data_IF_332974993003
#
_entry.id   IF_332974993003
#
_cell.length_a   1.000
_cell.length_b   1.000
_cell.length_c   1.000
_cell.angle_alpha   90.00
_cell.angle_beta   90.00
_cell.angle_gamma   90.00
#
_symmetry.space_group_name_H-M   'P 1'
#
loop_
_entity.id
_entity.type
_entity.pdbx_description
1 polymer ?
#
# COMPACT_ATOMS: atom_id res chain seq x y z
N UNK A 1 -26.48 -0.29 -13.45
CA UNK A 1 -26.04 0.26 -12.76
C UNK A 1 -26.06 -0.45 -11.24
N UNK A 2 -27.14 -1.07 -10.95
CA UNK A 2 -27.36 -1.87 -9.96
C UNK A 2 -26.70 -3.35 -9.77
N UNK A 3 -26.11 -3.99 -10.91
CA UNK A 3 -25.18 -4.91 -10.32
C UNK A 3 -23.52 -4.24 -10.27
N UNK A 4 -23.29 -2.83 -10.63
CA UNK A 4 -21.99 -2.29 -10.53
C UNK A 4 -21.83 -2.61 -8.69
N UNK A 5 -22.75 -1.49 -8.19
CA UNK A 5 -23.22 -1.26 -7.01
C UNK A 5 -22.96 -2.50 -5.81
N UNK A 6 -23.90 -3.43 -6.33
CA UNK A 6 -24.02 -4.98 -5.86
C UNK A 6 -22.42 -5.69 -5.53
N UNK A 7 -21.94 -5.39 -6.80
CA UNK A 7 -20.45 -5.90 -6.74
C UNK A 7 -19.44 -5.05 -6.07
N UNK A 8 -19.80 -4.28 -6.29
CA UNK A 8 -18.65 -2.74 -5.62
C UNK A 8 -18.78 -3.39 -3.63
N UNK A 9 -19.80 -3.58 -3.17
CA UNK A 9 -20.42 -4.05 -1.74
C UNK A 9 -19.65 -5.23 -1.83
N UNK A 10 -19.83 -6.30 -2.69
CA UNK A 10 -19.20 -7.67 -2.39
C UNK A 10 -17.91 -7.34 -2.28
N UNK A 11 -16.99 -6.62 -2.74
CA UNK A 11 -15.76 -6.61 -2.70
C UNK A 11 -15.45 -5.67 -1.74
N UNK A 12 -15.93 -4.64 -0.98
CA UNK A 12 -15.68 -3.37 -0.04
C UNK A 12 -16.38 -4.00 1.13
N UNK A 13 -17.33 -5.02 1.67
CA UNK A 13 -18.01 -5.41 2.84
C UNK A 13 -17.05 -6.41 3.75
N UNK A 14 -16.40 -7.65 2.82
CA UNK A 14 -15.66 -8.42 4.00
C UNK A 14 -14.36 -7.15 4.68
N UNK A 15 -13.78 -6.69 3.86
CA UNK A 15 -12.54 -5.61 4.17
C UNK A 15 -13.04 -4.96 5.61
N UNK A 16 -14.36 -4.15 4.88
CA UNK A 16 -14.43 -2.94 6.43
C UNK A 16 -15.13 -3.74 7.61
N UNK A 17 -16.05 -5.13 7.13
CA UNK A 17 -16.59 -6.03 8.55
C UNK A 17 -15.29 -6.18 8.97
N UNK A 18 -14.08 -6.94 8.67
CA UNK A 18 -12.97 -6.87 9.36
C UNK A 18 -12.29 -5.78 10.57
N UNK A 19 -12.93 -4.37 9.48
CA UNK A 19 -11.65 -3.32 10.12
C UNK A 19 -12.54 -3.21 11.06
N UNK A 20 -13.96 -2.82 11.01
CA UNK A 20 -15.23 -3.34 11.95
C UNK A 20 -14.82 -3.63 13.41
N UNK A 21 -15.18 -5.06 13.05
CA UNK A 21 -14.45 -5.66 14.48
C UNK A 21 -13.53 -5.54 15.31
N UNK A 22 -12.18 -5.32 14.37
CA UNK A 22 -11.08 -5.30 14.52
C UNK A 22 -11.12 -3.29 15.50
N UNK A 23 -12.28 -2.62 15.13
CA UNK A 23 -12.70 -1.07 15.54
C UNK A 23 -13.28 -1.63 17.35
N UNK A 24 -14.72 -2.19 17.30
CA UNK A 24 -14.90 -2.86 18.46
C UNK A 24 -14.05 -3.39 19.89
N UNK A 25 -13.35 -4.33 18.81
CA UNK A 25 -12.59 -4.92 19.97
C UNK A 25 -11.44 -4.11 20.71
N UNK A 26 -10.97 -3.15 19.69
CA UNK A 26 -10.10 -2.31 20.43
C UNK A 26 -10.71 -0.78 21.27
N UNK A 27 -12.04 -1.01 20.77
CA UNK A 27 -12.63 0.25 21.88
C UNK A 27 -13.14 -0.31 23.27
N UNK A 28 -13.39 -1.66 23.15
CA UNK A 28 -13.85 -2.72 24.57
C UNK A 28 -12.33 -2.85 25.08
N UNK A 29 -11.66 -2.86 24.61
CA UNK A 29 -9.83 -3.08 25.41
C UNK A 29 -8.92 -1.87 24.58
N UNK A 30 -8.78 -0.91 25.24
CA UNK A 30 -8.29 0.21 24.68
C UNK A 30 -6.79 -0.19 25.07
N UNK A 31 -5.94 -0.64 25.63
CA UNK A 31 -4.81 -1.60 26.22
C UNK A 31 -4.58 -2.63 25.31
N UNK A 32 -5.47 -3.27 24.75
CA UNK A 32 -4.57 -4.35 23.89
C UNK A 32 -3.28 -3.79 22.68
N UNK A 33 -2.25 -3.99 22.98
CA UNK A 33 -0.93 -4.21 22.02
C UNK A 33 -0.57 -4.79 21.01
N UNK A 34 -0.77 -3.93 20.07
CA UNK A 34 -1.39 -4.80 18.39
C UNK A 34 0.43 -4.17 18.18
N UNK A 35 1.35 -4.20 18.73
CA UNK A 35 2.59 -3.98 18.09
C UNK A 35 3.20 -6.00 17.73
N UNK A 36 3.05 -6.33 18.64
CA UNK A 36 3.42 -7.81 17.89
C UNK A 36 2.77 -8.27 16.44
N UNK A 37 1.35 -8.31 16.38
CA UNK A 37 0.44 -8.35 15.16
C UNK A 37 0.60 -7.29 14.30
N UNK A 38 0.86 -6.11 14.51
CA UNK A 38 1.64 -5.11 13.54
C UNK A 38 2.79 -5.52 12.44
N UNK A 39 3.69 -5.85 13.48
CA UNK A 39 5.21 -6.04 13.22
C UNK A 39 5.27 -7.48 12.21
N UNK A 40 4.58 -8.57 12.67
CA UNK A 40 4.51 -9.42 12.07
C UNK A 40 3.91 -9.63 10.42
N UNK A 41 2.34 -8.36 10.73
CA UNK A 41 1.97 -8.37 9.23
C UNK A 41 2.65 -7.56 8.40
N UNK A 42 4.06 -6.82 8.99
CA UNK A 42 4.78 -6.10 7.86
C UNK A 42 5.71 -6.77 7.80
N UNK A 43 6.07 -7.76 8.33
CA UNK A 43 7.98 -8.32 7.98
C UNK A 43 7.49 -9.68 7.72
N UNK A 44 6.48 -10.60 7.84
CA UNK A 44 6.28 -11.48 7.35
C UNK A 44 5.11 -11.96 6.59
N UNK A 45 3.70 -10.82 6.85
CA UNK A 45 2.63 -11.29 6.04
C UNK A 45 2.45 -10.59 4.49
N UNK A 46 3.53 -9.05 4.46
CA UNK A 46 3.40 -8.57 3.44
C UNK A 46 4.54 -8.91 2.71
N UNK A 47 6.01 -9.15 2.63
CA UNK A 47 6.38 -10.24 2.06
C UNK A 47 5.83 -11.34 1.47
N UNK A 48 5.32 -12.21 2.43
CA UNK A 48 4.60 -13.18 2.02
C UNK A 48 3.51 -13.20 0.78
N UNK A 49 2.96 -12.21 0.82
CA UNK A 49 1.75 -11.33 0.16
C UNK A 49 2.31 -10.96 -0.96
N UNK A 50 3.58 -10.25 -1.14
CA UNK A 50 4.63 -9.93 -2.59
C UNK A 50 5.06 -10.84 -3.57
N UNK A 51 5.46 -12.10 -2.33
CA UNK A 51 5.90 -13.10 -3.21
C UNK A 51 4.83 -14.05 -3.83
N UNK A 52 3.67 -14.41 -3.01
CA UNK A 52 2.35 -15.24 -3.79
C UNK A 52 1.82 -14.03 -4.65
N UNK A 53 1.79 -13.17 -4.78
CA UNK A 53 1.52 -12.21 -5.93
C UNK A 53 2.29 -11.94 -6.88
N UNK A 54 3.02 -11.57 -6.95
CA UNK A 54 3.51 -11.65 -8.11
C UNK A 54 4.36 -13.18 -8.60
N UNK A 55 4.15 -13.99 -8.07
CA UNK A 55 4.72 -15.56 -8.12
C UNK A 55 3.86 -16.37 -9.45
N UNK A 56 2.20 -16.34 -9.74
CA UNK A 56 1.21 -16.43 -11.00
C UNK A 56 1.45 -16.03 -11.89
N UNK A 57 1.77 -14.79 -11.66
CA UNK A 57 1.85 -13.98 -12.93
C UNK A 57 3.20 -13.81 -13.60
N UNK A 58 3.09 -14.02 -14.66
CA UNK A 58 4.62 -13.75 -15.42
C UNK A 58 4.67 -12.59 -16.53
N UNK A 59 4.22 -11.13 -15.31
CA UNK A 59 4.34 -10.04 -15.40
C UNK A 59 5.65 -9.87 -16.25
N UNK A 60 5.67 -9.76 -17.38
CA UNK A 60 6.73 -9.39 -18.74
C UNK A 60 7.56 -7.84 -17.93
N UNK A 61 8.37 -7.94 -17.57
CA UNK A 61 9.87 -6.76 -17.46
C UNK A 61 8.98 -5.49 -18.23
N UNK A 62 8.47 -5.54 -19.53
CA UNK A 62 8.03 -4.23 -19.58
C UNK A 62 6.35 -4.13 -19.27
N UNK A 63 5.72 -4.84 -18.80
CA UNK A 63 4.35 -4.53 -18.28
C UNK A 63 4.75 -3.88 -16.94
N UNK A 64 5.58 -4.09 -15.77
CA UNK A 64 6.13 -3.85 -15.13
C UNK A 64 6.59 -2.53 -14.88
N UNK A 65 7.47 -2.15 -16.05
CA UNK A 65 8.00 -1.31 -16.22
C UNK A 65 6.73 0.22 -16.66
N UNK A 66 6.04 -0.22 -17.58
CA UNK A 66 4.57 0.84 -17.90
C UNK A 66 3.89 1.39 -17.13
N UNK A 67 3.87 0.19 -15.47
CA UNK A 67 3.01 0.56 -14.27
C UNK A 67 3.97 1.21 -13.99
N UNK A 68 5.19 1.00 -13.52
CA UNK A 68 5.95 2.04 -12.99
C UNK A 68 5.76 3.70 -13.15
N UNK A 69 6.11 3.94 -14.93
CA UNK A 69 5.98 5.12 -15.27
C UNK A 69 4.20 5.54 -14.89
N UNK A 70 3.25 4.81 -14.81
CA UNK A 70 1.91 5.65 -14.62
C UNK A 70 1.78 6.29 -12.87
N UNK A 71 2.45 5.03 -12.47
CA UNK A 71 2.18 5.55 -11.13
C UNK A 71 3.70 6.69 -10.69
N UNK A 72 4.46 6.36 -10.97
CA UNK A 72 5.23 7.43 -10.54
C UNK A 72 4.63 9.26 -11.21
N UNK A 73 4.17 9.08 -12.31
CA UNK A 73 3.23 10.00 -12.76
C UNK A 73 1.67 10.18 -11.84
N UNK A 74 1.47 9.31 -11.57
CA UNK A 74 0.41 9.26 -10.44
C UNK A 74 0.80 9.59 -9.14
N UNK A 75 2.12 9.36 -8.40
CA UNK A 75 2.01 9.85 -7.28
C UNK A 75 2.12 11.17 -6.54
N UNK A 76 3.16 11.56 -8.09
CA UNK A 76 3.52 13.42 -8.62
C UNK A 76 1.96 14.65 -8.73
N UNK A 77 1.05 13.77 -8.96
CA UNK A 77 -0.31 14.25 -8.85
C UNK A 77 -0.61 14.38 -7.52
N UNK A 78 -0.71 13.31 -6.83
CA UNK A 78 -1.16 13.24 -5.35
C UNK A 78 -0.35 14.16 -4.37
N UNK A 79 1.38 14.23 -4.83
CA UNK A 79 1.81 15.10 -3.94
C UNK A 79 1.28 16.50 -4.44
N UNK A 80 1.33 17.03 -5.91
CA UNK A 80 0.99 18.05 -5.72
C UNK A 80 -0.85 19.10 -5.44
N UNK A 81 -1.30 17.86 -5.22
CA UNK A 81 -2.42 17.79 -5.07
C UNK A 81 -2.66 18.04 -3.16
N UNK A 82 -2.07 16.82 -2.80
CA UNK A 82 -1.49 17.16 -1.51
C UNK A 82 -1.29 18.39 -0.85
N UNK A 83 -0.08 18.61 -1.29
CA UNK A 83 0.50 20.18 -1.35
C UNK A 83 -0.40 21.40 -1.17
N UNK A 84 -1.42 21.66 -2.45
CA UNK A 84 -2.41 22.50 -2.18
C UNK A 84 -3.36 22.15 -1.35
N UNK A 85 -3.95 20.82 -0.68
CA UNK A 85 -4.62 20.68 0.22
C UNK A 85 -4.29 20.95 1.76
N UNK A 86 -2.95 20.97 1.97
CA UNK A 86 -2.25 20.86 3.04
C UNK A 86 -2.15 22.44 3.22
N UNK A 87 -1.95 23.23 2.17
CA UNK A 87 -1.79 24.55 1.94
C UNK A 87 -2.65 25.73 2.68
N UNK A 88 -4.03 24.92 1.62
CA UNK A 88 -5.45 25.82 1.89
C UNK A 88 -5.67 25.77 3.71
N UNK A 89 -5.58 24.30 4.31
CA UNK A 89 -5.74 23.66 5.65
C UNK A 89 -4.64 24.54 6.51
N UNK A 90 -3.74 25.54 5.98
CA UNK A 90 -2.77 26.10 6.99
C UNK A 90 -1.81 25.42 7.95
N UNK A 91 -1.83 23.85 7.61
CA UNK A 91 -1.06 23.08 8.30
C UNK A 91 0.36 23.28 8.36
N UNK A 92 0.89 23.17 9.60
CA UNK A 92 2.31 23.94 10.23
C UNK A 92 2.98 22.52 9.63
N UNK A 93 3.31 21.48 9.08
CA UNK A 93 3.97 21.10 8.42
C UNK A 93 3.86 20.08 6.94
N UNK A 94 3.48 21.13 6.09
CA UNK A 94 3.57 20.14 5.14
C UNK A 94 4.25 19.03 4.38
N UNK A 95 5.21 19.21 4.85
CA UNK A 95 6.39 17.88 4.55
C UNK A 95 5.92 16.60 5.23
N UNK A 96 5.47 16.83 6.36
CA UNK A 96 5.86 15.69 7.83
C UNK A 96 4.17 15.14 7.21
N UNK A 97 3.13 15.49 6.83
CA UNK A 97 1.74 15.17 6.35
C UNK A 97 1.08 14.67 5.00
N UNK A 98 2.80 15.16 4.41
CA UNK A 98 2.53 14.71 2.69
C UNK A 98 2.38 13.07 2.52
N UNK A 99 3.09 12.38 3.33
CA UNK A 99 2.68 10.96 2.62
C UNK A 99 1.22 10.75 3.02
N UNK A 100 0.30 11.36 3.85
CA UNK A 100 -1.07 10.63 3.47
C UNK A 100 -1.62 10.53 2.55
N UNK A 101 -1.60 11.54 1.35
CA UNK A 101 -2.17 11.99 0.18
C UNK A 101 -0.92 11.14 -1.08
N UNK A 102 0.39 10.92 -0.54
CA UNK A 102 1.30 10.32 -1.86
C UNK A 102 0.88 8.74 -1.79
N UNK A 103 1.32 8.44 -0.18
CA UNK A 103 0.96 7.27 -0.08
C UNK A 103 0.45 6.34 0.24
N UNK A 104 -1.02 5.46 -0.95
CA UNK A 104 -1.74 5.20 -0.78
C UNK A 104 -1.37 3.41 -0.40
N UNK A 105 -3.12 3.28 0.51
CA UNK A 105 -2.84 1.38 0.85
C UNK A 105 -2.81 0.70 -0.02
N UNK A 106 -2.07 0.60 -0.75
CA UNK A 106 -2.50 -0.43 -1.59
C UNK A 106 -2.33 -2.03 -1.44
N UNK A 107 -1.39 -1.76 -0.54
CA UNK A 107 -1.18 -3.71 -0.14
C UNK A 107 -2.32 -4.14 0.63
N UNK A 108 -2.44 -3.61 1.85
CA UNK A 108 -3.34 -4.39 2.60
C UNK A 108 -5.17 -3.95 2.57
N UNK A 109 -5.37 -2.54 0.99
CA UNK A 109 -6.77 -3.04 0.74
C UNK A 109 -6.75 -3.08 -0.99
N UNK A 110 -5.78 -2.37 -1.54
CA UNK A 110 -5.86 -2.20 -3.22
C UNK A 110 -5.48 -3.90 -3.36
N UNK A 111 -4.64 -4.61 -3.20
CA UNK A 111 -4.83 -6.35 -3.55
C UNK A 111 -6.10 -7.09 -3.16
N UNK A 112 -6.80 -6.93 -2.13
CA UNK A 112 -8.18 -7.73 -1.74
C UNK A 112 -9.39 -7.05 -3.08
N UNK A 113 -9.08 -5.69 -2.93
CA UNK A 113 -10.13 -5.26 -3.95
C UNK A 113 -9.63 -5.49 -5.25
N UNK A 114 -8.33 -5.57 -6.24
CA UNK A 114 -8.42 -5.91 -7.15
C UNK A 114 -8.42 -7.39 -7.50
N UNK A 115 -7.78 -8.17 -6.89
CA UNK A 115 -8.44 -9.68 -6.83
C UNK A 115 -9.94 -10.21 -6.70
N UNK A 116 -10.48 -9.19 -5.72
CA UNK A 116 -11.99 -9.11 -6.05
C UNK A 116 -12.63 -8.99 -7.89
N UNK A 117 -12.17 -7.63 -7.89
CA UNK A 117 -12.61 -7.06 -8.89
C UNK A 117 -12.30 -7.63 -10.11
N UNK A 118 -11.16 -8.50 -10.31
CA UNK A 118 -11.00 -8.52 -11.38
C UNK A 118 -9.82 -9.73 -11.63
N UNK A 119 -10.31 -10.60 -10.42
CA UNK A 119 -9.60 -12.00 -10.14
C UNK A 119 -7.76 -12.11 -10.29
N UNK A 120 -7.25 -12.72 -10.72
CA UNK A 120 -5.56 -13.32 -10.40
C UNK A 120 -4.88 -12.43 -11.51
N UNK A 121 -5.79 -11.99 -12.42
CA UNK A 121 -4.94 -10.77 -13.26
C UNK A 121 -4.87 -9.52 -12.48
N UNK A 122 -6.34 -9.13 -11.99
CA UNK A 122 -6.20 -7.75 -11.10
C UNK A 122 -5.24 -7.89 -9.98
N UNK A 123 -5.08 -9.50 -9.51
CA UNK A 123 -4.09 -9.39 -8.22
C UNK A 123 -2.12 -9.25 -8.58
N UNK A 124 -2.25 -9.58 -10.06
CA UNK A 124 -0.53 -9.58 -10.11
C UNK A 124 -0.38 -8.18 -10.63
N UNK A 125 -1.51 -7.11 -11.60
CA UNK A 125 -1.09 -6.03 -11.42
C UNK A 125 -1.01 -5.40 -10.45
N UNK A 126 -1.94 -5.05 -9.41
CA UNK A 126 -2.01 -4.72 -8.24
C UNK A 126 -0.79 -5.05 -7.18
N UNK A 127 -0.37 -6.07 -7.36
CA UNK A 127 0.87 -6.51 -6.72
C UNK A 127 1.95 -5.87 -7.30
N UNK A 128 2.01 -6.02 -8.56
CA UNK A 128 3.46 -4.87 -9.08
C UNK A 128 3.04 -3.64 -8.38
N UNK A 129 2.11 -2.73 -8.76
CA UNK A 129 1.80 -1.41 -8.64
C UNK A 129 2.23 -1.54 -6.80
N UNK A 130 2.09 -2.29 -5.63
CA UNK A 130 1.96 -2.54 -4.76
C UNK A 130 3.56 -2.67 -4.13
N UNK A 131 4.44 -3.81 -4.79
CA UNK A 131 5.79 -3.60 -4.67
C UNK A 131 6.19 -2.40 -4.92
N UNK A 132 5.98 -1.57 -5.92
CA UNK A 132 6.93 -0.02 -6.19
C UNK A 132 6.36 0.87 -5.01
N UNK A 133 5.00 0.93 -4.36
CA UNK A 133 4.80 1.54 -3.61
C UNK A 133 5.31 1.57 -2.30
N UNK A 134 5.50 -0.03 -1.88
CA UNK A 134 6.17 -0.02 -0.72
C UNK A 134 7.95 0.18 -0.71
N UNK A 135 8.50 0.11 -1.88
CA UNK A 135 9.46 1.14 -2.30
C UNK A 135 9.64 2.23 -1.73
N UNK A 136 8.69 2.70 -2.33
CA UNK A 136 8.43 4.74 -2.24
C UNK A 136 8.16 4.80 -0.77
N UNK A 137 7.49 3.89 -0.08
CA UNK A 137 7.28 4.11 1.28
C UNK A 137 8.76 3.91 2.43
N UNK A 138 9.34 2.87 2.01
CA UNK A 138 10.46 2.94 2.56
C UNK A 138 11.39 3.92 2.50
N UNK A 139 11.24 4.51 1.03
CA UNK A 139 12.80 5.52 0.46
C UNK A 139 11.59 6.95 0.75
N UNK A 140 11.08 7.38 -0.10
CA UNK A 140 10.53 8.86 -0.23
C UNK A 140 9.46 8.63 0.95
N UNK A 141 8.44 8.27 1.52
CA UNK A 141 7.80 8.24 3.06
C UNK A 141 8.68 8.58 4.17
N UNK A 142 9.69 7.76 4.23
CA UNK A 142 10.75 7.93 5.41
C UNK A 142 11.57 9.31 5.34
N UNK A 143 11.80 9.58 4.33
CA UNK A 143 12.53 10.71 3.73
C UNK A 143 11.39 11.72 4.13
N UNK A 144 10.09 12.14 3.79
CA UNK A 144 9.38 13.04 4.33
C UNK A 144 8.98 13.15 5.49
N UNK A 145 9.01 12.14 6.26
CA UNK A 145 8.11 12.01 7.12
C UNK A 145 9.51 12.41 8.67
N UNK A 146 10.40 11.48 7.80
CA UNK A 146 11.52 12.04 9.14
C UNK A 146 13.10 13.11 8.84
N UNK A 147 12.91 13.68 7.51
CA UNK A 147 13.97 14.68 6.98
C UNK A 147 14.81 13.81 6.60
N UNK A 148 15.47 12.49 6.57
CA UNK A 148 16.19 11.62 7.13
C UNK A 148 16.56 10.58 5.93
N UNK A 149 17.09 10.66 4.71
CA UNK A 149 17.20 9.21 3.59
C UNK A 149 18.22 8.85 4.69
N UNK A 150 17.42 7.57 4.80
CA UNK A 150 18.50 6.17 4.95
C UNK A 150 18.19 5.23 4.48
N UNK A 151 19.46 4.98 3.92
CA UNK A 151 19.81 3.45 2.99
C UNK A 151 19.63 2.14 4.00
N UNK A 152 20.32 2.40 5.41
CA UNK A 152 19.54 0.93 5.73
C UNK A 152 18.35 0.39 6.30
N UNK A 153 17.42 1.31 6.34
CA UNK A 153 16.33 1.27 6.49
C UNK A 153 15.64 0.58 5.44
N UNK A 154 15.79 1.03 4.58
CA UNK A 154 15.70 -0.42 3.22
C UNK A 154 16.45 -1.04 3.02
N UNK A 155 17.53 -1.65 3.38
CA UNK A 155 18.18 -2.50 2.99
C UNK A 155 17.79 -3.55 4.28
N UNK A 156 16.91 -2.99 5.13
CA UNK A 156 16.78 -3.78 6.58
C UNK A 156 15.69 -4.53 6.38
N UNK A 157 14.23 -4.09 5.46
CA UNK A 157 13.08 -3.97 5.40
C UNK A 157 13.08 -5.40 3.97
N UNK A 158 12.24 -6.28 5.55
CA UNK A 158 11.45 -7.53 4.39
C UNK A 158 11.46 -7.68 3.26
N UNK A 159 10.42 -6.55 3.35
CA UNK A 159 9.44 -6.12 1.82
C UNK A 159 10.50 -5.69 0.67
N UNK A 160 11.10 -5.46 1.25
CA UNK A 160 12.48 -5.38 -0.24
C UNK A 160 12.81 -6.02 -0.95
N UNK A 161 13.69 -7.24 0.16
CA UNK A 161 13.94 -8.98 -0.52
C UNK A 161 13.16 -9.64 -0.96
N UNK A 162 11.86 -9.44 -0.79
CA UNK A 162 10.42 -9.83 -0.58
C UNK A 162 10.59 -9.77 -2.29
N UNK A 163 10.18 -8.17 -2.86
CA UNK A 163 10.52 -8.06 -4.25
C UNK A 163 11.66 -8.23 -5.15
N UNK A 164 12.59 -8.33 -4.55
CA UNK A 164 13.84 -8.82 -5.53
C UNK A 164 13.81 -10.07 -5.83
N UNK A 165 13.50 -10.95 -4.66
CA UNK A 165 12.95 -12.71 -4.95
C UNK A 165 11.81 -12.99 -5.79
N UNK A 166 11.26 -12.10 -5.70
CA UNK A 166 9.71 -12.53 -6.52
C UNK A 166 9.92 -12.03 -8.07
N UNK A 167 10.58 -11.43 -8.62
CA UNK A 167 11.17 -10.40 -9.80
C UNK A 167 12.30 -11.62 -10.48
N UNK A 168 12.98 -12.08 -10.05
CA UNK A 168 14.20 -12.81 -10.11
C UNK A 168 13.53 -14.11 -10.53
#
# INVERSE_FOLDING_TARGET
LMAIYIKLFEVLFPVFFVVGIGYYLGKKNPKIDTTFITNFAANVGTPAMIIYALNPVNISFNIFINYFWYYALAIIGFIIIGIVILYLLNTKDIIRELPIFAMPNTGNMGLPICLFAYGSQGLGVSAAISALIILCHFTLGVFLADRKFSLKVILKSPPFYAIIIAVI
#
